data_IF_080349158901
#
_entry.id   IF_080349158901
#
_cell.length_a   1.000
_cell.length_b   1.000
_cell.length_c   1.000
_cell.angle_alpha   90.00
_cell.angle_beta   90.00
_cell.angle_gamma   90.00
#
_symmetry.space_group_name_H-M   'P 1'
#
loop_
_entity.id
_entity.type
_entity.pdbx_description
1 polymer ?
#
# COMPACT_ATOMS: atom_id res chain seq x y z
N UNK A 1 -5.80 16.35 -2.34
CA UNK A 1 -5.61 16.20 -3.80
C UNK A 1 -6.61 14.60 -3.41
N UNK A 2 -7.73 14.78 -4.72
CA UNK A 2 -8.78 13.69 -5.03
C UNK A 2 -9.29 13.32 -6.32
N UNK A 3 -9.46 12.45 -6.56
CA UNK A 3 -9.85 12.11 -8.34
C UNK A 3 -10.35 10.60 -8.38
N UNK A 4 -10.77 10.24 -9.70
CA UNK A 4 -11.59 9.11 -10.02
C UNK A 4 -10.97 8.87 -10.83
N UNK A 5 -10.57 7.04 -11.25
CA UNK A 5 -10.19 6.85 -11.94
C UNK A 5 -11.20 5.70 -12.25
N UNK A 6 -11.48 5.66 -14.32
CA UNK A 6 -12.61 5.10 -14.46
C UNK A 6 -12.13 3.61 -14.57
N UNK A 7 -13.15 2.67 -15.29
CA UNK A 7 -12.26 1.50 -15.18
C UNK A 7 -11.78 1.47 -16.59
N UNK A 8 -10.71 0.49 -17.38
CA UNK A 8 -9.69 0.71 -17.93
C UNK A 8 -8.72 1.43 -17.81
N UNK A 9 -8.42 2.75 -17.29
CA UNK A 9 -7.55 3.75 -16.49
C UNK A 9 -6.48 2.81 -15.92
N UNK A 10 -5.89 1.46 -15.98
CA UNK A 10 -5.56 1.13 -15.03
C UNK A 10 -4.08 1.32 -15.34
N UNK A 11 -3.58 1.81 -16.40
CA UNK A 11 -2.19 2.18 -16.57
C UNK A 11 -2.02 3.23 -15.94
N UNK A 12 -2.99 4.34 -15.68
CA UNK A 12 -3.14 5.82 -15.53
C UNK A 12 -3.21 5.74 -13.71
N UNK A 13 -3.71 4.47 -13.14
CA UNK A 13 -3.80 4.51 -12.01
C UNK A 13 -2.95 3.83 -11.07
N UNK A 14 -2.22 2.90 -12.19
CA UNK A 14 -0.89 2.27 -12.03
C UNK A 14 0.29 3.32 -11.93
N UNK A 15 0.45 4.15 -12.76
CA UNK A 15 1.50 5.10 -12.57
C UNK A 15 1.06 6.12 -11.50
N UNK A 16 0.03 6.60 -10.89
CA UNK A 16 0.07 7.65 -10.42
C UNK A 16 0.08 6.88 -8.63
N UNK A 17 -0.06 5.93 -8.64
CA UNK A 17 0.41 5.10 -7.11
C UNK A 17 1.73 4.95 -7.44
N UNK A 18 2.14 4.57 -8.59
CA UNK A 18 3.81 4.72 -8.93
C UNK A 18 4.64 5.11 -8.56
N UNK A 19 4.07 6.88 -8.45
CA UNK A 19 4.51 8.15 -8.38
C UNK A 19 4.77 8.50 -6.82
N UNK A 20 3.85 8.11 -6.24
CA UNK A 20 3.96 8.14 -4.98
C UNK A 20 4.66 7.29 -4.16
N UNK A 21 4.60 6.23 -4.62
CA UNK A 21 5.83 5.27 -4.24
C UNK A 21 7.24 5.54 -4.27
N UNK A 22 7.77 6.14 -5.29
CA UNK A 22 8.86 7.19 -5.70
C UNK A 22 8.75 8.37 -5.08
N UNK A 23 8.14 8.90 -4.78
CA UNK A 23 8.20 10.15 -3.85
C UNK A 23 8.90 9.75 -2.52
N UNK A 24 8.30 8.40 -1.77
CA UNK A 24 8.63 8.34 -0.69
C UNK A 24 10.00 8.62 -0.40
N UNK A 25 10.43 9.38 1.15
CA UNK A 25 12.10 9.72 1.23
C UNK A 25 12.04 8.15 2.73
N UNK A 26 11.35 7.98 3.62
CA UNK A 26 11.34 7.17 4.57
C UNK A 26 10.70 5.99 4.64
N UNK A 27 9.38 5.86 4.75
CA UNK A 27 8.77 5.20 4.86
C UNK A 27 7.42 4.94 4.23
N UNK A 28 6.81 4.16 3.18
CA UNK A 28 5.66 3.74 2.90
C UNK A 28 4.87 2.33 4.49
N UNK A 29 3.45 2.44 4.50
CA UNK A 29 2.60 2.01 5.14
C UNK A 29 1.70 1.80 4.50
N UNK A 30 1.61 0.55 3.79
CA UNK A 30 -0.11 -0.06 3.28
C UNK A 30 -0.85 -1.02 4.00
N UNK A 31 -2.28 0.10 4.29
CA UNK A 31 -2.82 -0.89 4.78
C UNK A 31 -4.19 -1.51 3.70
N UNK A 32 -3.97 -3.02 3.16
CA UNK A 32 -4.65 -3.51 2.26
C UNK A 32 -4.99 -4.93 2.31
N UNK A 33 -5.81 -5.63 2.10
CA UNK A 33 -6.34 -6.81 2.84
C UNK A 33 -6.39 -7.83 1.53
N UNK A 34 -6.32 -7.56 0.30
CA UNK A 34 -6.03 -8.06 -1.33
C UNK A 34 -4.73 -7.88 -1.74
N UNK A 35 -3.60 -8.33 -0.91
CA UNK A 35 -2.12 -8.17 -1.64
C UNK A 35 -1.71 -9.65 -2.20
N UNK A 36 -1.12 -9.10 -3.25
CA UNK A 36 -0.20 -10.16 -4.18
C UNK A 36 0.96 -9.40 -4.84
N UNK A 37 1.68 -10.39 -5.31
CA UNK A 37 3.09 -10.21 -6.27
C UNK A 37 3.28 -8.97 -7.04
N UNK A 38 2.26 -8.43 -7.65
CA UNK A 38 1.74 -7.15 -8.08
C UNK A 38 2.35 -6.15 -7.52
N UNK A 39 1.63 -6.01 -6.46
CA UNK A 39 1.61 -5.53 -5.07
C UNK A 39 3.07 -5.27 -4.53
N UNK A 40 3.83 -6.27 -4.52
CA UNK A 40 5.24 -6.34 -4.20
C UNK A 40 6.14 -5.86 -5.37
N UNK A 41 5.82 -6.09 -6.42
CA UNK A 41 6.17 -5.74 -7.80
C UNK A 41 6.44 -4.35 -7.83
N UNK A 42 5.67 -3.21 -7.67
CA UNK A 42 4.75 -1.97 -6.96
C UNK A 42 6.48 -1.49 -5.86
N UNK A 43 6.57 -1.84 -5.19
CA UNK A 43 7.27 -1.79 -4.20
C UNK A 43 8.54 -1.69 -4.49
N UNK A 44 8.79 -2.45 -5.63
CA UNK A 44 10.80 -2.03 -6.13
C UNK A 44 10.81 -1.05 -6.56
N UNK A 45 10.12 -0.30 -6.83
CA UNK A 45 9.90 1.40 -7.55
C UNK A 45 10.26 2.13 -6.21
N UNK A 46 10.65 2.01 -4.97
CA UNK A 46 11.01 2.68 -4.10
C UNK A 46 12.09 3.06 -3.90
N UNK A 47 12.72 4.06 -2.91
CA UNK A 47 14.19 4.63 -3.15
C UNK A 47 14.89 3.72 -2.39
N UNK A 48 15.86 2.81 -2.05
CA UNK A 48 16.46 1.60 -1.34
C UNK A 48 16.22 1.70 0.38
N UNK A 49 16.04 3.03 0.49
CA UNK A 49 16.50 3.54 1.83
C UNK A 49 14.62 3.48 2.38
N UNK A 50 13.65 3.19 1.57
CA UNK A 50 12.37 3.31 2.47
C UNK A 50 12.04 1.93 2.93
N UNK A 51 11.79 2.10 4.04
CA UNK A 51 10.97 0.85 4.29
C UNK A 51 9.80 0.70 3.95
N UNK A 52 9.07 -0.01 3.67
CA UNK A 52 7.87 -0.83 3.46
C UNK A 52 7.00 -2.00 4.45
N UNK A 53 5.35 -1.51 5.05
CA UNK A 53 5.32 -2.41 6.19
C UNK A 53 3.74 -2.38 4.92
N UNK A 54 2.98 -3.77 5.31
CA UNK A 54 2.10 -3.89 5.13
C UNK A 54 1.10 -4.47 6.00
N UNK A 55 0.24 -4.03 6.31
CA UNK A 55 -0.96 -4.35 7.14
C UNK A 55 -2.18 -5.01 6.19
N UNK A 56 -2.61 -6.50 6.49
CA UNK A 56 -3.22 -7.28 5.57
C UNK A 56 -4.11 -8.39 6.53
N UNK A 57 -5.47 -8.99 6.44
CA UNK A 57 -6.37 -9.82 7.17
C UNK A 57 -5.69 -10.51 7.36
N UNK A 58 -4.78 -11.22 6.45
CA UNK A 58 -3.93 -12.71 6.55
C UNK A 58 -3.29 -12.57 5.65
N UNK A 59 -2.09 -13.75 5.82
CA UNK A 59 -1.02 -14.14 5.00
C UNK A 59 -1.41 -15.47 4.34
N UNK A 60 -1.65 -15.09 3.25
CA UNK A 60 -1.80 -16.82 2.58
C UNK A 60 -0.81 -17.39 2.16
N UNK A 61 -0.36 -18.75 1.66
CA UNK A 61 0.54 -19.68 1.52
C UNK A 61 1.62 -19.15 0.48
N UNK A 62 0.63 -18.47 -0.28
CA UNK A 62 0.99 -17.98 -1.83
C UNK A 62 1.72 -16.74 -1.58
N UNK A 63 0.99 -15.18 -0.65
CA UNK A 63 1.27 -14.54 -0.32
C UNK A 63 2.79 -14.54 0.34
N UNK A 64 2.68 -15.63 1.42
CA UNK A 64 4.17 -15.61 2.08
C UNK A 64 5.34 -16.37 1.39
N UNK A 65 5.30 -17.04 0.54
CA UNK A 65 6.70 -17.53 -0.62
C UNK A 65 6.48 -16.52 -1.56
N UNK A 66 5.78 -15.74 -2.03
CA UNK A 66 6.19 -14.55 -3.01
C UNK A 66 7.12 -13.81 -2.08
N UNK A 67 6.42 -13.19 -0.55
CA UNK A 67 7.06 -12.31 -0.01
C UNK A 67 8.68 -12.61 0.42
N UNK A 68 8.77 -14.29 0.66
CA UNK A 68 10.09 -15.03 1.10
C UNK A 68 11.20 -14.83 -0.27
N UNK A 69 10.16 -15.34 -1.31
CA UNK A 69 11.05 -14.90 -2.39
C UNK A 69 11.64 -13.43 -2.77
N UNK A 70 10.75 -12.53 -2.52
CA UNK A 70 10.70 -11.18 -3.07
C UNK A 70 11.94 -10.78 -1.87
N UNK A 71 11.86 -10.89 -1.24
CA UNK A 71 12.65 -10.16 0.37
C UNK A 71 14.47 -11.29 0.44
N UNK A 72 14.23 -12.33 -0.45
CA UNK A 72 15.56 -13.02 -0.21
C UNK A 72 16.76 -11.86 -1.86
N UNK A 73 16.14 -11.13 -2.59
CA UNK A 73 16.23 -10.29 -4.13
C UNK A 73 16.21 -8.84 -4.10
N UNK A 74 15.60 -8.49 -3.22
CA UNK A 74 14.44 -7.30 -3.03
C UNK A 74 14.99 -6.30 -1.91
N UNK A 75 14.86 -4.95 -1.69
CA UNK A 75 14.56 -4.20 -0.79
C UNK A 75 13.66 -5.48 0.36
N UNK A 76 13.85 -5.30 1.54
CA UNK A 76 12.69 -6.29 2.62
C UNK A 76 11.67 -5.42 2.89
N UNK A 77 10.30 -6.11 2.36
CA UNK A 77 8.72 -5.82 2.80
C UNK A 77 8.46 -6.59 4.37
N UNK A 78 8.09 -5.80 5.27
CA UNK A 78 7.35 -6.15 6.65
C UNK A 78 6.34 -6.36 6.01
N UNK A 79 5.43 -7.57 6.47
CA UNK A 79 3.89 -7.63 6.51
C UNK A 79 3.45 -7.94 8.01
N UNK A 80 2.69 -7.21 8.18
CA UNK A 80 1.89 -7.64 9.56
C UNK A 80 0.51 -8.02 9.36
N UNK A 81 -0.37 -8.76 10.38
CA UNK A 81 -1.80 -8.93 10.44
C UNK A 81 -2.49 -8.14 10.88
N UNK A 82 -3.50 -7.47 10.15
CA UNK A 82 -4.42 -6.21 10.70
C UNK A 82 -5.78 -6.67 10.32
N UNK A 83 -7.12 -6.87 11.17
CA UNK A 83 -7.97 -7.25 10.45
C UNK A 83 -9.01 -6.21 10.48
N UNK A 84 -8.77 -5.03 10.89
CA UNK A 84 -9.78 -4.23 11.90
C UNK A 84 -9.57 -3.21 11.09
N UNK A 85 -9.26 -2.87 9.58
CA UNK A 85 -10.01 -1.83 8.37
C UNK A 85 -9.86 -2.62 7.19
N UNK A 86 -11.75 -2.24 7.06
CA UNK A 86 -11.92 -2.63 5.68
C UNK A 86 -11.06 -1.73 4.46
N UNK A 87 -11.32 -0.48 4.54
CA UNK A 87 -10.75 0.65 3.88
C UNK A 87 -8.88 0.45 3.44
N UNK A 88 -8.71 0.91 2.38
CA UNK A 88 -7.33 0.89 1.76
C UNK A 88 -6.64 2.55 2.14
N UNK A 89 -5.60 2.26 2.55
CA UNK A 89 -4.83 3.00 3.10
C UNK A 89 -3.16 3.14 2.84
N UNK A 90 -2.54 4.15 1.84
CA UNK A 90 -1.13 4.41 2.00
C UNK A 90 -0.77 5.40 2.50
N UNK A 91 0.30 5.20 3.66
CA UNK A 91 0.84 6.46 4.14
C UNK A 91 1.97 6.39 3.82
N UNK A 92 2.45 7.90 3.31
CA UNK A 92 3.89 8.26 2.96
C UNK A 92 4.82 9.09 4.12
N UNK A 93 5.74 8.17 4.46
CA UNK A 93 6.47 9.11 5.43
C UNK A 93 5.93 9.23 6.96
N UNK A 94 5.05 9.11 7.21
CA UNK A 94 3.68 9.35 8.39
C UNK A 94 3.96 11.02 8.36
N UNK A 95 3.87 11.33 6.95
CA UNK A 95 2.93 12.85 7.15
C UNK A 95 1.71 12.92 5.66
N UNK A 96 2.18 11.86 5.07
CA UNK A 96 0.55 11.99 4.10
C UNK A 96 0.09 10.65 3.94
N UNK A 97 -1.58 10.72 4.30
CA UNK A 97 -2.25 9.45 3.96
C UNK A 97 -3.39 9.41 3.04
N UNK A 98 -3.24 8.71 2.25
CA UNK A 98 -3.98 8.50 0.84
C UNK A 98 -4.83 7.59 1.26
N UNK A 99 -6.42 7.60 1.06
CA UNK A 99 -7.59 6.69 0.61
C UNK A 99 -7.64 6.26 -0.72
N UNK A 100 -7.52 4.97 -1.16
CA UNK A 100 -7.69 4.43 -2.17
C UNK A 100 -9.13 3.22 -2.26
N UNK A 101 -9.89 3.80 -3.06
CA UNK A 101 -10.89 2.85 -2.82
C UNK A 101 -11.12 1.44 -3.84
N UNK A 102 -9.86 1.09 -4.42
CA UNK A 102 -9.56 -0.11 -4.91
C UNK A 102 -8.16 -0.78 -4.19
N UNK A 103 -8.15 -2.29 -4.06
CA UNK A 103 -7.06 -2.62 -4.01
C UNK A 103 -5.57 -2.15 -4.88
N UNK A 104 -4.54 -2.38 -4.21
CA UNK A 104 -3.34 -2.23 -5.49
C UNK A 104 -2.92 -3.09 -6.20
N UNK A 105 -3.48 -3.93 -6.47
CA UNK A 105 -3.64 -5.40 -7.18
C UNK A 105 -4.42 -4.94 -8.45
N UNK A 106 -6.09 -4.36 -8.26
CA UNK A 106 -6.42 -4.19 -9.04
C UNK A 106 -7.20 -2.50 -9.44
N UNK A 107 -6.13 -1.50 -9.21
CA UNK A 107 -6.15 -0.42 -9.75
C UNK A 107 -6.75 -0.31 -11.21
N UNK A 108 -7.62 0.57 -11.67
CA UNK A 108 -8.19 0.93 -13.06
C UNK A 108 -9.14 -0.33 -13.46
N UNK A 109 -9.08 -1.43 -12.70
CA UNK A 109 -10.01 -2.38 -13.46
C UNK A 109 -11.35 -2.23 -13.23
N UNK A 110 -12.04 -1.54 -12.33
CA UNK A 110 -13.36 -0.69 -12.33
C UNK A 110 -12.92 0.56 -11.68
N UNK A 111 -13.71 1.51 -11.90
CA UNK A 111 -13.54 2.78 -11.13
C UNK A 111 -13.43 2.82 -9.89
N UNK A 112 -12.96 3.98 -9.22
CA UNK A 112 -12.46 4.64 -7.89
C UNK A 112 -12.10 5.29 -7.53
N UNK A 113 -12.38 5.97 -6.35
CA UNK A 113 -12.34 7.08 -5.83
C UNK A 113 -10.83 6.86 -5.19
N UNK A 114 -9.73 7.89 -5.11
CA UNK A 114 -8.76 8.17 -4.18
C UNK A 114 -8.59 9.65 -3.57
N UNK A 115 -8.61 10.04 -2.17
CA UNK A 115 -8.36 11.08 -1.76
C UNK A 115 -7.06 11.19 -0.26
N UNK A 116 -6.04 12.16 -0.76
CA UNK A 116 -5.16 12.83 -0.07
C UNK A 116 -6.34 13.09 1.35
N UNK A 117 -6.19 12.79 2.76
CA UNK A 117 -6.98 12.81 3.73
C UNK A 117 -6.19 14.02 4.63
N UNK A 118 -6.76 14.50 5.21
CA UNK A 118 -6.25 15.85 5.97
C UNK A 118 -6.65 15.35 7.53
N UNK A 119 -7.34 14.02 7.80
CA UNK A 119 -7.11 13.18 9.26
C UNK A 119 -5.82 13.13 10.27
N UNK A 120 -6.35 13.42 11.39
CA UNK A 120 -5.39 12.75 12.55
C UNK A 120 -4.62 11.56 11.94
N UNK A 121 -3.63 11.41 11.37
CA UNK A 121 -2.65 10.17 11.24
C UNK A 121 -2.57 9.38 12.03
N UNK A 122 -2.17 9.72 13.19
CA UNK A 122 -1.30 9.81 14.25
C UNK A 122 -2.56 8.70 14.73
N UNK A 123 -4.18 9.35 15.05
CA UNK A 123 -4.63 8.07 15.38
C UNK A 123 -4.82 6.48 14.56
N UNK A 124 -4.02 6.66 13.14
CA UNK A 124 -4.46 5.29 12.54
C UNK A 124 -3.11 4.74 13.12
N UNK A 125 -1.75 5.62 13.08
CA UNK A 125 -0.65 4.84 13.53
C UNK A 125 -0.40 4.54 14.89
N UNK A 126 -1.42 5.31 15.98
CA UNK A 126 -1.34 4.55 17.07
C UNK A 126 -2.36 2.90 17.21
N UNK A 127 -3.60 2.85 16.70
CA UNK A 127 -4.36 2.00 15.91
C UNK A 127 -3.03 0.82 15.30
N UNK A 128 -2.77 0.99 14.60
CA UNK A 128 -1.32 0.08 14.05
C UNK A 128 -0.51 -0.37 14.97
N UNK A 129 -0.19 0.32 16.05
CA UNK A 129 1.15 0.02 16.88
C UNK A 129 0.58 -0.66 18.12
N UNK A 130 -0.43 -0.57 18.23
CA UNK A 130 -1.34 -1.12 19.27
C UNK A 130 -1.88 -3.07 18.84
N UNK A 131 -1.26 -3.11 17.60
CA UNK A 131 -1.46 -4.55 17.25
C UNK A 131 -0.23 -4.53 16.73
N UNK A 132 0.96 -4.70 17.87
CA UNK A 132 2.26 -5.14 17.53
C UNK A 132 2.12 -5.95 18.32
#
# INVERSE_FOLDING_TARGET
MQGVFFEGETFNAYQFVTELVRGAKSSLILIDNYVDDTVLTLFTKRSHNVSVTIYTKQVSKQLALDLEKYNSQYAHINVKIFDKSHDRFLIIDEKELYHIGASLKDLGKKWFAFSKMDLSMSRILEKLAENQ
#
